data_IF_467388631513
#
_entry.id   IF_467388631513
#
_cell.length_a   1.000
_cell.length_b   1.000
_cell.length_c   1.000
_cell.angle_alpha   90.00
_cell.angle_beta   90.00
_cell.angle_gamma   90.00
#
_symmetry.space_group_name_H-M   'P 1'
#
loop_
_entity.id
_entity.type
_entity.pdbx_description
1 polymer ?
#
# COMPACT_ATOMS: atom_id res chain seq x y z
N UNK A 1 -16.08 -6.42 13.21
CA UNK A 1 -15.44 -4.67 12.13
C UNK A 1 -16.31 -4.26 11.07
N UNK A 2 -16.45 -4.72 10.31
CA UNK A 2 -17.28 -4.07 8.99
C UNK A 2 -18.75 -3.67 9.66
N UNK A 3 -19.79 -4.18 10.89
CA UNK A 3 -20.54 -3.48 11.85
C UNK A 3 -20.27 -2.09 12.39
N UNK A 4 -18.94 -2.32 12.57
CA UNK A 4 -18.52 -1.29 13.68
C UNK A 4 -17.83 -0.25 12.75
N UNK A 5 -18.18 0.12 11.19
CA UNK A 5 -17.53 1.45 10.74
C UNK A 5 -17.41 2.55 10.93
N UNK A 6 -16.21 3.26 11.31
CA UNK A 6 -16.37 5.11 11.34
C UNK A 6 -16.84 5.00 12.75
N UNK A 7 -16.99 4.20 14.02
CA UNK A 7 -16.99 4.39 15.25
C UNK A 7 -15.36 4.58 15.79
N UNK A 8 -15.52 5.33 16.71
CA UNK A 8 -14.65 5.29 18.10
C UNK A 8 -13.60 4.45 18.07
N UNK A 9 -12.56 4.44 17.95
CA UNK A 9 -11.98 2.96 18.13
C UNK A 9 -12.06 1.92 17.02
N UNK A 10 -12.66 2.02 16.41
CA UNK A 10 -12.91 0.81 15.41
C UNK A 10 -11.80 0.66 14.22
N UNK A 11 -11.31 -0.85 14.14
CA UNK A 11 -9.93 -0.89 12.94
C UNK A 11 -10.78 -0.47 11.35
N UNK A 12 -12.36 -0.50 11.64
CA UNK A 12 -12.65 -0.37 10.62
C UNK A 12 -12.82 1.29 10.11
N UNK A 13 -12.20 2.30 10.13
CA UNK A 13 -11.72 3.73 10.12
C UNK A 13 -12.54 4.40 8.62
N UNK A 14 -12.98 5.43 8.28
CA UNK A 14 -13.20 6.33 7.66
C UNK A 14 -12.71 5.87 6.46
N UNK A 15 -11.37 6.16 6.31
CA UNK A 15 -10.04 6.19 5.53
C UNK A 15 -9.36 5.45 6.07
N UNK A 16 -8.95 4.40 5.21
CA UNK A 16 -7.70 3.23 5.80
C UNK A 16 -6.39 4.05 6.44
N UNK A 17 -5.70 3.86 7.69
CA UNK A 17 -5.29 3.30 8.38
C UNK A 17 -3.96 2.57 8.54
N UNK A 18 -2.72 2.92 8.36
CA UNK A 18 -1.87 1.96 8.01
C UNK A 18 -1.08 2.02 10.11
N UNK A 19 -1.33 0.65 10.68
CA UNK A 19 -0.63 0.38 11.73
C UNK A 19 -1.99 0.22 12.65
N UNK A 20 -3.22 0.35 12.49
CA UNK A 20 -4.40 0.25 12.98
C UNK A 20 -5.47 -1.43 12.69
N UNK A 21 -5.35 -1.41 11.55
CA UNK A 21 -6.40 -2.16 10.77
C UNK A 21 -5.11 -3.10 9.93
N UNK A 22 -5.28 -4.69 10.10
CA UNK A 22 -4.49 -5.81 9.58
C UNK A 22 -4.84 -5.85 8.21
N UNK A 23 -4.09 -5.62 7.37
CA UNK A 23 -3.79 -5.62 5.92
C UNK A 23 -3.97 -4.24 5.25
N UNK A 24 -3.65 -3.47 5.81
CA UNK A 24 -3.91 -2.14 5.33
C UNK A 24 -2.03 -1.20 5.10
N UNK A 25 -1.71 -1.69 4.45
CA UNK A 25 -0.43 -1.51 3.79
C UNK A 25 -0.02 0.22 3.63
N UNK A 26 -0.83 1.08 3.45
CA UNK A 26 -0.66 2.76 3.82
C UNK A 26 -2.23 3.55 4.02
N UNK A 27 -1.46 4.33 4.81
CA UNK A 27 -2.82 5.51 5.01
C UNK A 27 -2.99 6.46 3.72
N UNK A 28 -4.14 6.22 3.44
CA UNK A 28 -4.73 6.66 2.19
C UNK A 28 -5.63 7.41 2.80
N UNK A 29 -5.95 8.91 1.75
CA UNK A 29 -7.42 9.37 1.62
C UNK A 29 -7.03 11.23 1.22
N UNK A 30 -5.82 11.69 1.35
CA UNK A 30 -5.29 12.47 0.12
C UNK A 30 -5.04 12.13 -0.90
N UNK A 31 -6.45 12.58 -1.89
CA UNK A 31 -6.17 12.18 -3.50
C UNK A 31 -4.56 11.97 -4.15
N UNK A 32 -3.94 11.22 -4.96
CA UNK A 32 -3.01 10.92 -5.55
C UNK A 32 -1.79 10.57 -4.64
N UNK A 33 -1.82 10.59 -3.35
CA UNK A 33 -0.44 10.32 -2.92
C UNK A 33 -0.66 8.69 -2.26
N UNK A 34 -1.22 7.73 -2.71
CA UNK A 34 -2.02 6.21 -2.37
C UNK A 34 -1.42 5.73 -4.13
N UNK A 35 -1.39 6.46 -4.85
CA UNK A 35 -0.25 6.47 -6.19
C UNK A 35 0.68 6.53 -6.17
N UNK A 36 1.48 7.84 -5.57
CA UNK A 36 2.91 7.79 -5.58
C UNK A 36 3.12 6.91 -3.70
N UNK A 37 2.74 6.89 -3.33
CA UNK A 37 3.38 5.42 -2.29
C UNK A 37 3.40 3.77 -2.61
N UNK A 38 2.59 3.80 -3.42
CA UNK A 38 2.87 2.08 -4.96
C UNK A 38 3.86 2.67 -5.32
N UNK A 39 4.37 3.63 -5.83
CA UNK A 39 5.72 3.81 -6.79
C UNK A 39 6.71 3.82 -6.05
N UNK A 40 6.34 4.20 -4.86
CA UNK A 40 7.93 4.26 -3.44
C UNK A 40 7.94 2.58 -3.70
N UNK A 41 7.22 1.99 -3.00
CA UNK A 41 6.97 0.76 -2.77
C UNK A 41 7.83 -0.58 -4.05
N UNK A 42 7.11 -0.18 -5.19
CA UNK A 42 7.39 -1.05 -6.41
C UNK A 42 9.06 -0.56 -6.37
N UNK A 43 9.62 0.38 -6.43
CA UNK A 43 10.59 1.09 -6.19
C UNK A 43 12.17 0.48 -5.65
N UNK A 44 11.56 0.63 -3.95
CA UNK A 44 11.83 -0.79 -3.10
C UNK A 44 12.04 -2.11 -3.61
N UNK A 45 11.24 -2.37 -3.94
CA UNK A 45 10.90 -3.83 -4.52
C UNK A 45 12.23 -4.44 -6.11
N UNK A 46 12.33 -3.40 -6.39
CA UNK A 46 13.08 -3.23 -7.66
C UNK A 46 15.10 -3.45 -7.37
N UNK A 47 14.82 -2.60 -6.40
CA UNK A 47 15.99 -2.00 -5.37
C UNK A 47 16.77 -3.28 -5.18
N UNK A 48 15.88 -3.30 -4.23
CA UNK A 48 15.69 -5.10 -3.18
C UNK A 48 16.43 -6.33 -4.01
N UNK A 49 15.56 -6.25 -5.11
CA UNK A 49 15.64 -7.71 -6.25
C UNK A 49 17.43 -7.51 -6.84
N UNK A 50 17.41 -6.03 -7.59
CA UNK A 50 18.75 -5.74 -7.87
C UNK A 50 19.92 -5.89 -6.76
N UNK A 51 19.96 -5.85 -5.43
CA UNK A 51 20.79 -6.40 -4.40
C UNK A 51 21.30 -7.18 -4.22
N UNK A 52 19.67 -8.13 -4.01
CA UNK A 52 19.87 -8.95 -3.28
C UNK A 52 19.87 -10.53 -4.45
N UNK A 53 18.61 -10.76 -5.51
CA UNK A 53 18.69 -11.70 -6.10
C UNK A 53 19.99 -12.15 -6.95
N UNK A 54 20.21 -13.34 -6.75
CA UNK A 54 21.08 -14.14 -7.58
C UNK A 54 20.80 -15.29 -8.72
N UNK A 55 21.24 -15.45 -9.55
CA UNK A 55 21.26 -16.60 -10.62
C UNK A 55 20.72 -17.80 -10.14
N UNK A 56 19.25 -18.33 -10.51
CA UNK A 56 19.07 -19.29 -9.57
C UNK A 56 18.26 -19.00 -8.55
N UNK A 57 17.99 -17.98 -7.96
CA UNK A 57 18.05 -17.04 -6.60
C UNK A 57 17.21 -15.98 -6.52
N UNK A 58 15.67 -15.89 -6.36
CA UNK A 58 15.15 -14.82 -6.62
C UNK A 58 14.42 -15.07 -5.35
N UNK A 59 14.89 -13.99 -4.21
CA UNK A 59 14.03 -13.74 -2.70
C UNK A 59 13.37 -12.37 -2.77
N UNK A 60 13.24 -11.64 -4.06
CA UNK A 60 12.50 -10.18 -3.96
C UNK A 60 12.05 -10.43 -5.12
N UNK A 61 11.19 -11.13 -5.28
CA UNK A 61 9.86 -11.10 -7.05
C UNK A 61 8.79 -10.94 -6.88
N UNK A 62 7.92 -9.56 -6.32
CA UNK A 62 6.30 -9.67 -6.08
C UNK A 62 5.92 -8.65 -7.10
N UNK A 63 4.50 -7.95 -7.23
CA UNK A 63 4.21 -6.80 -7.72
C UNK A 63 3.40 -5.66 -6.56
N UNK A 64 3.73 -4.72 -6.68
CA UNK A 64 2.62 -3.93 -6.22
C UNK A 64 1.84 -3.27 -7.01
N UNK A 65 0.05 -3.65 -6.36
CA UNK A 65 -0.85 -3.03 -6.72
C UNK A 65 -1.72 -2.33 -6.20
N UNK A 66 -1.91 -1.00 -7.63
CA UNK A 66 -2.81 0.35 -6.80
C UNK A 66 -4.05 0.52 -7.59
N UNK A 67 -5.06 0.67 -6.33
CA UNK A 67 -6.50 1.13 -6.89
C UNK A 67 -6.23 2.95 -7.18
N UNK A 68 -6.29 3.20 -8.33
CA UNK A 68 -6.73 4.74 -8.30
C UNK A 68 -8.08 5.15 -9.07
N UNK A 69 -8.23 6.51 -9.06
CA UNK A 69 -9.78 6.78 -9.56
C UNK A 69 -9.18 8.25 -10.71
N UNK A 70 -10.16 9.30 -10.97
CA UNK A 70 -10.16 9.87 -11.56
C UNK A 70 -9.48 11.15 -10.92
N UNK A 71 -9.75 10.98 -10.12
CA UNK A 71 -9.96 11.99 -8.37
C UNK A 71 -7.98 11.66 -8.33
N UNK A 72 -7.15 10.82 -8.45
CA UNK A 72 -5.74 10.78 -8.61
C UNK A 72 -4.78 10.69 -9.45
N UNK A 73 -5.91 11.19 -11.09
CA UNK A 73 -5.09 11.55 -12.21
C UNK A 73 -5.01 12.81 -12.33
N UNK A 74 -5.45 13.79 -11.89
CA UNK A 74 -5.85 15.11 -11.85
C UNK A 74 -4.98 16.00 -11.42
#
# INVERSE_FOLDING_TARGET
DIRQFRQLHSVTAGHPERGECPGVETTTGPLGQGFANAVGMALAESLLAKKFNRPGHEIVDHRTWVIVGDGCLM
#
